data_IF_485114375587
#
_entry.id   IF_485114375587
#
_cell.length_a   1.000
_cell.length_b   1.000
_cell.length_c   1.000
_cell.angle_alpha   90.00
_cell.angle_beta   90.00
_cell.angle_gamma   90.00
#
_symmetry.space_group_name_H-M   'P 1'
#
loop_
_entity.id
_entity.type
_entity.pdbx_description
1 polymer ?
2 non-polymer ?
3 non-polymer ?
4 non-polymer ?
5 non-polymer ?
6 water ?
#
# COMPACT_ATOMS: atom_id res chain seq x y z
N UNK A 7 0.61 -2.71 22.45
CA UNK A 7 0.30 -4.14 22.26
C UNK A 7 0.76 -4.69 20.89
N UNK A 8 1.56 -3.91 20.18
CA UNK A 8 2.11 -4.32 18.90
C UNK A 8 3.19 -5.36 19.13
N UNK A 9 3.46 -6.23 18.15
CA UNK A 9 4.59 -7.17 18.28
C UNK A 9 5.93 -6.41 18.30
N UNK A 10 7.02 -7.04 18.82
CA UNK A 10 8.34 -6.40 18.77
C UNK A 10 8.73 -6.09 17.32
N UNK A 11 9.37 -4.93 17.11
CA UNK A 11 9.79 -4.43 15.81
C UNK A 11 8.64 -3.83 14.97
N UNK A 12 7.43 -3.73 15.55
CA UNK A 12 6.34 -3.04 14.88
C UNK A 12 6.20 -1.67 15.54
N UNK A 13 5.75 -0.67 14.79
CA UNK A 13 5.60 0.70 15.27
C UNK A 13 4.12 0.98 15.54
N UNK A 14 3.80 1.48 16.74
CA UNK A 14 2.43 1.80 17.09
C UNK A 14 2.10 3.23 16.69
N UNK A 15 0.95 3.46 16.08
CA UNK A 15 0.51 4.80 15.70
C UNK A 15 -0.99 4.85 15.68
N UNK A 16 -1.51 5.80 16.47
CA UNK A 16 -2.91 6.09 16.73
C UNK A 16 -3.50 4.85 17.38
N UNK A 17 -4.02 3.89 16.60
CA UNK A 17 -4.51 2.63 17.17
C UNK A 17 -4.25 1.51 16.18
N UNK A 18 -3.03 1.48 15.63
CA UNK A 18 -2.59 0.50 14.64
C UNK A 18 -1.12 0.19 14.86
N UNK A 19 -0.66 -0.99 14.40
CA UNK A 19 0.73 -1.48 14.45
C UNK A 19 1.20 -1.59 13.05
N UNK A 20 2.41 -1.13 12.76
CA UNK A 20 2.92 -1.13 11.40
C UNK A 20 4.27 -1.78 11.32
N UNK A 21 4.53 -2.49 10.24
CA UNK A 21 5.82 -3.13 10.02
C UNK A 21 6.29 -2.67 8.66
N UNK A 22 7.50 -2.12 8.61
CA UNK A 22 8.11 -1.55 7.42
C UNK A 22 9.18 -2.45 6.87
N UNK A 23 8.94 -3.05 5.67
CA UNK A 23 9.97 -3.93 5.11
C UNK A 23 11.19 -3.17 4.72
N UNK A 24 12.31 -3.88 4.65
CA UNK A 24 13.54 -3.30 4.12
C UNK A 24 14.09 -4.18 2.98
N UNK A 25 13.18 -4.88 2.29
CA UNK A 25 13.45 -5.71 1.13
C UNK A 25 12.21 -5.57 0.22
N UNK A 26 12.32 -6.05 -1.00
CA UNK A 26 11.25 -5.93 -1.98
C UNK A 26 10.56 -7.22 -2.33
N UNK A 27 9.28 -7.11 -2.69
CA UNK A 27 8.52 -8.25 -3.12
C UNK A 27 7.50 -7.77 -4.15
N UNK A 28 7.08 -8.68 -5.02
CA UNK A 28 5.93 -8.43 -5.93
C UNK A 28 4.70 -8.24 -5.02
N UNK A 29 3.71 -7.49 -5.46
CA UNK A 29 2.56 -7.18 -4.61
C UNK A 29 1.87 -8.42 -4.01
N UNK A 30 1.65 -9.46 -4.82
CA UNK A 30 0.95 -10.66 -4.30
C UNK A 30 1.75 -11.32 -3.17
N UNK A 31 3.10 -11.31 -3.31
CA UNK A 31 3.95 -11.90 -2.27
C UNK A 31 3.94 -11.04 -1.02
N UNK A 32 3.93 -9.70 -1.18
CA UNK A 32 3.86 -8.78 -0.04
C UNK A 32 2.51 -8.95 0.68
N UNK A 33 1.44 -9.11 -0.08
CA UNK A 33 0.10 -9.31 0.48
C UNK A 33 0.09 -10.60 1.33
N UNK A 34 0.65 -11.68 0.77
CA UNK A 34 0.70 -12.97 1.48
C UNK A 34 1.54 -12.84 2.73
N UNK A 35 2.67 -12.12 2.65
CA UNK A 35 3.53 -11.89 3.83
C UNK A 35 2.72 -11.24 4.96
N UNK A 36 1.97 -10.18 4.66
CA UNK A 36 1.20 -9.50 5.70
C UNK A 36 0.14 -10.41 6.28
N UNK A 37 -0.56 -11.17 5.44
CA UNK A 37 -1.61 -12.08 5.92
C UNK A 37 -1.06 -13.17 6.84
N UNK A 38 0.19 -13.59 6.63
CA UNK A 38 0.82 -14.60 7.48
C UNK A 38 1.27 -14.03 8.84
N UNK A 39 1.27 -12.70 9.00
CA UNK A 39 1.53 -12.05 10.27
C UNK A 39 0.18 -11.61 10.90
N UNK A 40 -0.96 -12.18 10.48
CA UNK A 40 -2.30 -11.77 10.94
C UNK A 40 -2.49 -10.25 10.73
N UNK A 41 -1.98 -9.76 9.60
CA UNK A 41 -1.98 -8.34 9.28
C UNK A 41 -2.44 -8.17 7.79
N UNK A 42 -2.38 -6.94 7.26
CA UNK A 42 -2.74 -6.70 5.89
C UNK A 42 -1.83 -5.62 5.36
N UNK A 43 -1.70 -5.51 4.02
CA UNK A 43 -0.94 -4.40 3.44
C UNK A 43 -1.58 -3.07 3.89
N UNK A 44 -0.75 -2.07 4.20
CA UNK A 44 -1.25 -0.84 4.83
C UNK A 44 -2.45 -0.22 4.11
N UNK A 45 -3.47 0.20 4.88
CA UNK A 45 -4.67 0.83 4.35
C UNK A 45 -4.67 2.24 4.89
N UNK A 46 -4.49 3.22 4.02
CA UNK A 46 -4.33 4.61 4.45
C UNK A 46 -5.66 5.34 4.38
N UNK A 47 -6.20 5.81 5.53
CA UNK A 47 -7.52 6.45 5.53
C UNK A 47 -7.54 7.90 6.01
N UNK A 48 -6.36 8.50 6.20
CA UNK A 48 -6.31 9.90 6.61
C UNK A 48 -4.99 10.55 6.23
N UNK A 49 -4.97 11.89 6.23
CA UNK A 49 -3.79 12.72 5.98
C UNK A 49 -2.71 12.39 7.04
N UNK A 50 -3.12 12.23 8.30
CA UNK A 50 -2.18 11.95 9.39
C UNK A 50 -1.54 10.57 9.25
N UNK A 51 -2.32 9.56 8.80
CA UNK A 51 -1.73 8.23 8.59
C UNK A 51 -0.77 8.26 7.40
N UNK A 52 -1.16 8.97 6.33
CA UNK A 52 -0.29 9.12 5.16
C UNK A 52 1.10 9.74 5.57
N UNK A 53 1.07 10.79 6.41
CA UNK A 53 2.32 11.44 6.82
C UNK A 53 3.15 10.52 7.71
N UNK A 54 2.49 9.78 8.58
CA UNK A 54 3.18 8.81 9.44
C UNK A 54 3.93 7.75 8.58
N UNK A 55 3.23 7.16 7.59
CA UNK A 55 3.85 6.15 6.73
C UNK A 55 5.02 6.74 5.94
N UNK A 56 4.81 7.94 5.36
CA UNK A 56 5.86 8.65 4.61
C UNK A 56 7.12 8.85 5.45
N UNK A 57 6.94 9.20 6.74
CA UNK A 57 8.11 9.40 7.61
C UNK A 57 8.96 8.14 7.70
N UNK A 58 8.31 6.97 7.82
CA UNK A 58 9.04 5.71 8.00
C UNK A 58 9.53 5.05 6.73
N UNK A 59 8.91 5.32 5.58
CA UNK A 59 9.38 4.67 4.35
C UNK A 59 10.45 5.50 3.63
N UNK A 60 10.42 6.81 3.80
CA UNK A 60 11.37 7.67 3.11
C UNK A 60 11.06 7.75 1.62
N UNK A 61 12.03 8.16 0.81
CA UNK A 61 11.77 8.35 -0.62
C UNK A 61 11.90 7.07 -1.44
N UNK A 62 11.05 6.06 -1.13
CA UNK A 62 11.20 4.75 -1.73
C UNK A 62 9.82 4.24 -2.20
N UNK A 63 9.75 3.67 -3.41
CA UNK A 63 8.50 3.07 -3.92
C UNK A 63 8.10 1.93 -3.01
N UNK A 64 6.87 1.98 -2.46
CA UNK A 64 6.46 1.02 -1.44
C UNK A 64 4.98 0.62 -1.62
N UNK A 65 4.71 -0.67 -1.74
CA UNK A 65 3.34 -1.14 -1.93
C UNK A 65 2.43 -0.81 -0.78
N UNK A 66 1.17 -0.53 -1.09
CA UNK A 66 0.12 -0.40 -0.10
C UNK A 66 -1.02 -1.41 -0.44
N UNK A 67 -2.00 -1.52 0.43
CA UNK A 67 -3.07 -2.50 0.28
C UNK A 67 -4.19 -2.02 -0.60
N UNK A 68 -3.89 -1.48 -1.78
CA UNK A 68 -4.92 -0.94 -2.68
C UNK A 68 -4.64 -1.47 -4.09
N UNK A 69 -5.65 -2.05 -4.74
CA UNK A 69 -5.42 -2.62 -6.06
C UNK A 69 -6.71 -2.63 -6.86
N UNK A 70 -6.59 -2.84 -8.18
CA UNK A 70 -7.81 -2.97 -9.02
C UNK A 70 -7.66 -4.20 -9.93
N UNK A 71 -7.09 -5.29 -9.41
CA UNK A 71 -6.84 -6.49 -10.21
C UNK A 71 -8.09 -7.19 -10.73
N UNK A 72 -9.20 -7.13 -9.98
CA UNK A 72 -10.45 -7.82 -10.41
C UNK A 72 -11.55 -6.89 -10.84
N UNK A 73 -11.23 -5.64 -11.12
CA UNK A 73 -12.24 -4.69 -11.51
C UNK A 73 -11.95 -3.35 -10.90
N UNK A 74 -12.84 -2.83 -10.08
CA UNK A 74 -12.63 -1.50 -9.52
C UNK A 74 -11.61 -1.48 -8.38
N UNK A 75 -11.14 -0.28 -8.03
CA UNK A 75 -10.20 -0.14 -6.90
C UNK A 75 -10.80 -0.64 -5.59
N UNK A 76 -10.00 -1.42 -4.85
CA UNK A 76 -10.43 -1.94 -3.57
C UNK A 76 -9.27 -1.91 -2.59
N UNK A 77 -9.57 -1.66 -1.31
CA UNK A 77 -8.56 -1.76 -0.25
C UNK A 77 -8.66 -3.20 0.27
N UNK A 78 -7.54 -3.79 0.66
CA UNK A 78 -7.49 -5.20 1.01
C UNK A 78 -8.36 -5.61 2.20
N UNK A 79 -8.70 -4.66 3.06
CA UNK A 79 -9.52 -5.00 4.23
C UNK A 79 -11.01 -4.67 4.05
N UNK A 80 -11.45 -4.33 2.85
CA UNK A 80 -12.84 -3.98 2.60
C UNK A 80 -13.17 -2.51 2.78
N UNK A 81 -12.21 -1.67 3.24
CA UNK A 81 -12.45 -0.23 3.39
C UNK A 81 -12.89 0.37 2.02
N UNK A 82 -13.97 1.17 2.00
CA UNK A 82 -14.48 1.70 0.73
C UNK A 82 -13.49 2.66 0.09
N UNK A 83 -13.21 2.45 -1.20
CA UNK A 83 -12.28 3.31 -1.90
C UNK A 83 -12.90 4.67 -2.26
N UNK A 84 -14.07 4.62 -2.90
CA UNK A 84 -14.73 5.83 -3.40
C UNK A 84 -14.88 6.95 -2.38
N UNK A 85 -15.34 6.63 -1.18
CA UNK A 85 -15.53 7.64 -0.15
C UNK A 85 -14.35 7.82 0.79
N UNK A 86 -13.23 7.16 0.52
CA UNK A 86 -12.08 7.26 1.41
C UNK A 86 -11.01 8.23 0.97
N UNK A 87 -9.99 8.36 1.80
CA UNK A 87 -8.83 9.21 1.52
C UNK A 87 -8.09 8.71 0.27
N UNK A 88 -7.61 9.65 -0.55
CA UNK A 88 -6.85 9.39 -1.76
C UNK A 88 -5.72 10.39 -1.85
N UNK A 89 -4.58 9.94 -2.36
CA UNK A 89 -3.43 10.82 -2.48
C UNK A 89 -2.67 10.52 -3.76
N UNK A 90 -3.41 10.33 -4.87
CA UNK A 90 -2.77 10.03 -6.13
C UNK A 90 -1.90 11.16 -6.59
N UNK A 91 -0.82 10.85 -7.28
CA UNK A 91 -0.03 11.87 -7.97
C UNK A 91 -0.93 12.37 -9.14
N UNK A 92 -0.99 13.68 -9.46
CA UNK A 92 -1.86 14.11 -10.59
C UNK A 92 -1.55 13.32 -11.86
N UNK A 93 -2.59 12.98 -12.62
CA UNK A 93 -2.51 12.11 -13.82
C UNK A 93 -2.47 10.62 -13.47
N UNK A 94 -2.50 10.26 -12.18
CA UNK A 94 -2.61 8.85 -11.76
C UNK A 94 -3.97 8.66 -11.07
N UNK A 95 -4.49 7.42 -11.00
CA UNK A 95 -4.02 6.23 -11.69
C UNK A 95 -4.27 6.35 -13.20
N UNK A 96 -3.39 5.76 -14.00
CA UNK A 96 -3.49 5.85 -15.45
C UNK A 96 -3.53 4.48 -16.14
N UNK A 97 -3.47 3.36 -15.40
CA UNK A 97 -3.53 2.00 -15.98
C UNK A 97 -2.63 1.85 -17.20
N UNK A 98 -1.41 2.33 -17.08
CA UNK A 98 -0.48 2.37 -18.20
C UNK A 98 -0.16 0.99 -18.77
N UNK A 99 -0.23 0.89 -20.10
CA UNK A 99 0.18 -0.33 -20.80
C UNK A 99 1.61 -0.20 -21.39
N UNK A 100 2.11 1.04 -21.48
CA UNK A 100 3.35 1.40 -22.17
C UNK A 100 4.62 0.78 -21.63
N UNK A 101 4.53 0.16 -20.45
CA UNK A 101 5.70 -0.56 -19.89
C UNK A 101 6.05 -1.82 -20.73
N UNK A 102 5.09 -2.30 -21.52
CA UNK A 102 5.28 -3.45 -22.40
C UNK A 102 5.40 -4.78 -21.71
N UNK A 103 5.04 -4.84 -20.42
CA UNK A 103 5.14 -6.10 -19.68
C UNK A 103 3.88 -6.94 -19.70
N UNK A 104 2.80 -6.43 -20.31
CA UNK A 104 1.54 -7.17 -20.35
C UNK A 104 0.57 -6.58 -19.36
N UNK A 105 -0.63 -6.27 -19.84
CA UNK A 105 -1.65 -5.67 -19.01
C UNK A 105 -1.36 -4.21 -18.69
N UNK A 106 -2.23 -3.63 -17.85
CA UNK A 106 -2.09 -2.24 -17.44
C UNK A 106 -1.29 -2.13 -16.15
N UNK A 107 -1.86 -1.47 -15.16
CA UNK A 107 -1.23 -1.27 -13.85
C UNK A 107 -2.30 -1.46 -12.80
N UNK A 108 -2.15 -2.46 -11.93
CA UNK A 108 -3.24 -2.79 -11.02
C UNK A 108 -2.93 -2.72 -9.54
N UNK A 109 -1.73 -2.29 -9.14
CA UNK A 109 -1.41 -2.21 -7.72
C UNK A 109 -0.92 -0.82 -7.35
N UNK A 110 -1.39 -0.28 -6.22
CA UNK A 110 -0.95 1.07 -5.84
C UNK A 110 0.27 1.04 -4.94
N UNK A 111 1.09 2.09 -5.08
CA UNK A 111 2.26 2.23 -4.21
C UNK A 111 2.51 3.69 -3.92
N UNK A 112 3.17 3.94 -2.79
CA UNK A 112 3.67 5.26 -2.49
C UNK A 112 4.88 5.49 -3.41
N UNK A 113 5.01 6.69 -3.97
CA UNK A 113 6.17 7.02 -4.78
C UNK A 113 7.22 7.72 -3.89
N UNK A 114 8.38 8.07 -4.45
CA UNK A 114 9.44 8.75 -3.69
C UNK A 114 8.98 10.02 -2.94
N UNK A 115 7.92 10.71 -3.40
CA UNK A 115 7.45 11.91 -2.68
C UNK A 115 6.19 11.67 -1.81
N UNK A 116 5.75 10.41 -1.71
CA UNK A 116 4.60 10.07 -0.90
C UNK A 116 3.32 9.92 -1.70
N UNK A 117 3.20 10.65 -2.83
CA UNK A 117 1.98 10.57 -3.65
C UNK A 117 1.85 9.18 -4.27
N UNK A 118 0.63 8.74 -4.52
CA UNK A 118 0.42 7.38 -5.00
C UNK A 118 0.50 7.23 -6.53
N UNK A 119 0.89 6.03 -6.94
CA UNK A 119 0.88 5.67 -8.34
C UNK A 119 0.35 4.23 -8.48
N UNK A 120 -0.29 3.94 -9.62
CA UNK A 120 -0.65 2.54 -9.91
C UNK A 120 0.50 2.00 -10.78
N UNK A 121 0.93 0.77 -10.49
CA UNK A 121 2.04 0.17 -11.22
C UNK A 121 1.80 -1.35 -11.41
N UNK A 122 2.70 -2.00 -12.16
CA UNK A 122 2.65 -3.40 -12.50
C UNK A 122 2.88 -4.19 -11.21
N UNK A 123 1.88 -5.04 -10.89
CA UNK A 123 1.91 -5.79 -9.64
C UNK A 123 3.16 -6.65 -9.43
N UNK A 124 3.78 -7.12 -10.50
CA UNK A 124 4.95 -7.99 -10.39
C UNK A 124 6.24 -7.25 -10.03
N UNK A 125 6.22 -5.90 -10.00
CA UNK A 125 7.45 -5.18 -9.63
C UNK A 125 7.81 -5.46 -8.17
N UNK A 126 9.10 -5.67 -7.89
CA UNK A 126 9.52 -5.83 -6.49
C UNK A 126 9.70 -4.46 -5.84
N UNK A 127 8.80 -4.14 -4.90
CA UNK A 127 8.93 -2.90 -4.14
C UNK A 127 8.92 -3.28 -2.66
N UNK A 128 9.39 -2.37 -1.79
CA UNK A 128 9.21 -2.56 -0.36
C UNK A 128 7.70 -2.48 -0.07
N UNK A 129 7.31 -2.85 1.16
CA UNK A 129 5.90 -2.85 1.52
C UNK A 129 5.73 -2.56 3.01
N UNK A 130 4.50 -2.28 3.41
CA UNK A 130 4.19 -2.00 4.81
C UNK A 130 3.02 -2.89 5.21
N UNK A 131 3.12 -3.57 6.37
CA UNK A 131 1.99 -4.33 6.94
C UNK A 131 1.37 -3.47 8.04
N UNK A 132 0.07 -3.68 8.27
CA UNK A 132 -0.65 -2.98 9.31
C UNK A 132 -1.60 -3.97 10.00
N UNK A 133 -1.75 -3.78 11.31
CA UNK A 133 -2.73 -4.54 12.09
C UNK A 133 -3.38 -3.55 13.06
N UNK A 134 -4.67 -3.75 13.37
CA UNK A 134 -5.37 -2.84 14.26
C UNK A 134 -5.42 -3.36 15.66
N UNK A 135 -5.17 -2.51 16.64
CA UNK A 135 -5.29 -2.90 18.04
C UNK A 135 -6.75 -2.77 18.44
#
# INVERSE_FOLDING_TARGET
>A
MGSERTCCPVNWVEHERSCYWFSRSGKAWADADNYCRLEDAHLVVVTSWEEQKFVQHHIGPVNTWMGLHDQNGPWKWVDGTDYETGFKNWRPEQPDDWYGHGLGGGEDCAHFTDDGRWNDDVCQRPYRWVCETELDKASQEPPLLGSHHHHHH
#
